data_IF_473626621556
#
_entry.id   IF_473626621556
#
_cell.length_a   1.000
_cell.length_b   1.000
_cell.length_c   1.000
_cell.angle_alpha   90.00
_cell.angle_beta   90.00
_cell.angle_gamma   90.00
#
_symmetry.space_group_name_H-M   'P 1'
#
loop_
_entity.id
_entity.type
_entity.pdbx_description
1 polymer ?
#
# COMPACT_ATOMS: atom_id res chain seq x y z
N UNK A 1 -2.75 0.01 -44.14
CA UNK A 1 -3.74 0.20 -42.94
C UNK A 1 -2.93 0.40 -41.70
N UNK A 2 -2.50 1.48 -41.16
CA UNK A 2 -1.80 1.71 -40.03
C UNK A 2 -3.25 1.21 -39.00
N UNK A 3 -2.25 0.19 -38.34
CA UNK A 3 -3.21 0.02 -36.66
C UNK A 3 -2.48 1.19 -35.84
N UNK A 4 -3.99 1.75 -35.45
CA UNK A 4 -4.19 2.78 -34.40
C UNK A 4 -3.29 2.34 -33.22
N UNK A 5 -2.41 2.48 -32.89
CA UNK A 5 -1.67 2.03 -31.29
C UNK A 5 -2.59 2.70 -30.32
N UNK A 6 -3.29 2.96 -30.19
CA UNK A 6 -3.92 3.97 -29.11
C UNK A 6 -3.15 3.78 -28.28
N UNK A 7 -2.62 5.04 -27.51
CA UNK A 7 -1.97 5.34 -26.28
C UNK A 7 -2.92 5.14 -24.76
N UNK A 8 -2.74 4.36 -24.22
CA UNK A 8 -3.62 3.87 -23.01
C UNK A 8 -3.79 5.33 -21.93
N UNK A 9 -5.09 5.64 -21.67
CA UNK A 9 -4.98 7.02 -21.06
C UNK A 9 -4.12 6.57 -19.91
N UNK A 10 -4.15 7.82 -19.51
CA UNK A 10 -3.07 8.01 -17.67
C UNK A 10 -3.81 7.11 -16.53
N UNK A 11 -5.43 6.97 -16.19
CA UNK A 11 -5.54 6.42 -15.85
C UNK A 11 -6.27 4.96 -15.42
N UNK A 12 -6.11 4.16 -17.28
CA UNK A 12 -5.92 2.98 -17.29
C UNK A 12 -4.86 2.52 -16.99
N UNK A 13 -3.35 3.41 -17.14
CA UNK A 13 -2.14 3.15 -16.98
C UNK A 13 -2.07 2.29 -15.55
N UNK A 14 -2.43 3.87 -14.88
CA UNK A 14 -2.70 3.71 -13.13
C UNK A 14 -3.24 2.64 -12.60
N UNK A 15 -4.76 2.17 -13.40
CA UNK A 15 -4.94 0.90 -12.76
C UNK A 15 -4.46 -0.83 -13.25
N UNK A 16 -3.27 -0.14 -13.97
CA UNK A 16 -2.60 -1.45 -14.44
C UNK A 16 -1.68 -1.48 -13.18
N UNK A 17 -0.82 -0.57 -12.73
CA UNK A 17 -0.15 -0.37 -11.68
C UNK A 17 -0.69 -0.93 -10.39
N UNK A 18 -1.71 0.03 -10.16
CA UNK A 18 -2.28 -0.35 -8.64
C UNK A 18 -2.97 -2.12 -9.05
N UNK A 19 -3.25 -2.63 -9.87
CA UNK A 19 -3.59 -4.36 -10.16
C UNK A 19 -2.01 -4.67 -10.01
N UNK A 20 -1.29 -4.80 -10.12
CA UNK A 20 0.07 -5.10 -9.72
C UNK A 20 0.29 -4.95 -7.67
N UNK A 21 0.00 -3.85 -7.48
CA UNK A 21 -0.12 -3.40 -6.13
C UNK A 21 -1.02 -4.38 -5.33
N UNK A 22 -2.10 -4.79 -5.88
CA UNK A 22 -3.06 -5.59 -5.38
C UNK A 22 -2.71 -7.17 -5.41
N UNK A 23 -1.91 -7.11 -6.25
CA UNK A 23 -1.28 -8.66 -6.07
C UNK A 23 -0.56 -8.69 -4.81
N UNK A 24 0.26 -7.50 -4.15
CA UNK A 24 1.61 -7.79 -3.36
C UNK A 24 0.27 -7.62 -2.37
N UNK A 25 -0.41 -7.27 -2.37
CA UNK A 25 -1.57 -7.05 -1.10
C UNK A 25 -1.86 -8.60 -1.00
N UNK A 26 -2.18 -9.20 -1.83
CA UNK A 26 -2.87 -10.96 -1.71
C UNK A 26 -1.56 -11.66 -1.11
N UNK A 27 -0.29 -11.06 -1.43
CA UNK A 27 1.13 -11.70 -1.27
C UNK A 27 1.04 -12.06 0.52
N UNK A 28 0.69 -10.30 0.95
CA UNK A 28 0.89 -10.05 2.16
C UNK A 28 -0.21 -10.78 3.08
N UNK A 29 -1.45 -10.66 2.51
CA UNK A 29 -2.47 -11.52 2.93
C UNK A 29 -2.37 -13.19 3.19
N UNK A 30 -1.48 -13.78 1.97
CA UNK A 30 -0.99 -15.23 2.01
C UNK A 30 -0.36 -15.48 3.23
N UNK A 31 0.53 -14.32 3.91
CA UNK A 31 1.28 -14.54 4.94
C UNK A 31 1.05 -14.31 6.14
N UNK A 32 -0.17 -13.98 6.35
CA UNK A 32 -1.40 -13.53 7.07
C UNK A 32 -0.87 -12.09 7.66
N UNK A 33 -0.54 -11.28 7.26
CA UNK A 33 0.09 -9.91 6.97
C UNK A 33 -0.85 -8.64 6.43
N UNK A 34 -1.04 -8.20 7.10
CA UNK A 34 -2.26 -6.38 6.79
C UNK A 34 -2.12 -6.32 5.30
N UNK A 35 -2.82 -6.64 4.28
CA UNK A 35 -3.48 -6.72 3.29
C UNK A 35 -3.05 -5.16 2.36
N UNK A 36 -1.76 -4.62 2.41
CA UNK A 36 -1.09 -3.45 1.80
C UNK A 36 0.08 -4.04 1.16
N UNK A 37 0.07 -3.54 -0.42
CA UNK A 37 0.80 -3.88 -1.41
C UNK A 37 1.47 -2.66 -2.31
N UNK A 38 2.21 -2.37 -2.32
CA UNK A 38 2.78 -1.22 -3.57
C UNK A 38 3.86 -1.33 -4.45
N UNK A 39 3.65 -0.84 -5.61
CA UNK A 39 5.01 -0.77 -6.84
C UNK A 39 5.41 0.39 -6.96
N UNK A 40 6.17 0.59 -7.36
CA UNK A 40 7.37 1.92 -7.49
C UNK A 40 7.36 1.85 -9.02
N UNK A 41 7.34 3.04 -10.06
CA UNK A 41 7.40 3.43 -10.88
C UNK A 41 7.85 4.12 -11.38
N UNK A 42 9.44 3.99 -12.42
CA UNK A 42 9.93 5.08 -12.80
C UNK A 42 9.05 5.34 -14.24
N UNK A 43 8.57 6.60 -13.89
CA UNK A 43 7.68 7.39 -14.85
C UNK A 43 8.11 7.27 -16.33
N UNK A 44 9.74 7.71 -16.52
CA UNK A 44 9.87 8.11 -17.59
C UNK A 44 10.43 7.29 -18.69
N UNK A 45 10.52 5.81 -18.32
CA UNK A 45 10.52 4.79 -18.88
C UNK A 45 9.55 3.62 -18.43
N UNK A 46 8.53 4.11 -17.55
CA UNK A 46 7.27 3.06 -17.05
C UNK A 46 7.70 1.84 -16.99
N UNK A 47 8.86 1.62 -16.13
CA UNK A 47 9.42 0.27 -15.53
C UNK A 47 9.18 0.54 -14.22
N UNK A 48 8.64 -0.90 -13.37
CA UNK A 48 8.89 -0.97 -12.07
C UNK A 48 10.04 -1.30 -11.76
N UNK A 49 10.48 -0.48 -10.84
CA UNK A 49 12.05 -0.68 -10.07
C UNK A 49 11.66 -0.88 -8.81
N UNK A 50 10.46 -1.40 -8.28
CA UNK A 50 10.10 -2.18 -6.78
C UNK A 50 9.53 -2.60 -6.75
N UNK A 51 8.86 -3.28 -5.66
CA UNK A 51 7.36 -3.69 -5.36
C UNK A 51 7.38 -3.91 -3.80
N UNK A 52 6.60 -4.22 -3.14
CA UNK A 52 6.78 -4.43 -1.36
C UNK A 52 5.18 -4.80 -1.06
N UNK A 53 5.19 -5.23 -0.03
CA UNK A 53 4.15 -5.51 0.65
C UNK A 53 4.44 -5.55 2.79
N UNK A 54 3.63 -5.74 3.25
CA UNK A 54 3.43 -5.60 4.73
C UNK A 54 4.21 -6.83 5.09
N UNK A 55 5.58 -6.52 5.79
CA UNK A 55 6.04 -7.90 6.49
C UNK A 55 6.16 -7.24 8.06
N UNK A 56 5.03 -6.75 8.31
CA UNK A 56 5.70 -6.48 9.96
C UNK A 56 5.83 -7.37 11.07
N UNK A 57 4.82 -8.81 11.05
CA UNK A 57 4.75 -9.68 11.79
C UNK A 57 6.17 -10.66 11.42
N UNK A 58 6.16 -10.90 9.76
CA UNK A 58 7.08 -11.73 9.69
C UNK A 58 8.19 -11.11 10.21
N UNK A 59 8.99 -9.88 9.80
CA UNK A 59 10.12 -9.25 10.29
C UNK A 59 10.35 -9.01 11.91
N UNK A 60 8.85 -9.32 12.63
CA UNK A 60 9.18 -8.58 13.40
C UNK A 60 9.68 -7.03 13.93
N UNK A 61 8.89 -6.48 13.41
CA UNK A 61 9.28 -4.67 13.01
C UNK A 61 8.43 -3.92 12.23
N UNK A 62 7.85 -3.25 13.27
CA UNK A 62 6.86 -2.68 12.71
C UNK A 62 6.72 -1.51 11.90
N UNK A 63 8.02 -1.14 11.66
CA UNK A 63 8.20 -0.20 10.68
C UNK A 63 8.25 -0.46 8.79
N UNK A 64 8.03 -2.16 8.82
CA UNK A 64 8.30 -3.21 7.33
C UNK A 64 6.58 -2.70 6.88
N UNK A 65 6.48 -1.70 6.83
CA UNK A 65 4.89 -1.29 6.03
C UNK A 65 5.77 -1.53 4.12
N UNK A 66 4.39 -2.13 3.55
CA UNK A 66 4.84 -2.11 1.87
C UNK A 66 5.70 -1.02 1.60
N UNK A 67 5.79 0.33 1.54
CA UNK A 67 6.35 1.74 1.23
C UNK A 67 7.63 1.55 1.44
N UNK A 68 8.10 1.16 2.81
CA UNK A 68 9.57 0.86 3.24
C UNK A 68 10.16 -0.25 2.42
N UNK A 69 9.44 -1.21 2.30
CA UNK A 69 10.27 -2.40 1.84
C UNK A 69 9.95 -2.51 0.38
N UNK A 70 9.42 -1.40 -0.12
CA UNK A 70 9.64 -1.39 -1.84
C UNK A 70 11.13 -0.05 -1.59
N UNK A 71 11.01 0.69 -0.62
CA UNK A 71 11.97 1.73 -0.50
C UNK A 71 13.86 0.93 -0.48
N UNK A 72 13.54 0.19 0.65
CA UNK A 72 14.85 -1.04 0.68
C UNK A 72 15.07 -1.16 0.03
N UNK A 73 14.00 -1.90 -1.23
CA UNK A 73 14.64 -3.13 -2.32
C UNK A 73 14.95 -1.94 -3.31
N UNK A 74 15.33 -0.77 -3.32
CA UNK A 74 15.62 0.40 -4.37
C UNK A 74 17.15 0.46 -3.57
N UNK A 75 17.18 0.81 -2.28
CA UNK A 75 18.60 0.93 -1.44
C UNK A 75 19.47 -0.28 -1.53
N UNK A 76 18.62 -1.63 -1.57
CA UNK A 76 19.89 -2.49 -1.64
C UNK A 76 20.43 -2.77 -3.39
N UNK A 77 19.85 -2.12 -4.06
CA UNK A 77 19.82 -2.63 -5.61
C UNK A 77 20.78 -1.31 -6.16
N UNK A 78 20.89 -0.25 -5.53
CA UNK A 78 21.61 0.68 -5.75
C UNK A 78 21.91 2.03 -4.73
N UNK A 79 22.57 2.50 -4.43
CA UNK A 79 22.63 3.76 -3.53
C UNK A 79 22.31 4.95 -3.46
N UNK A 80 22.00 5.36 -4.92
CA UNK A 80 21.46 6.72 -5.31
C UNK A 80 19.94 6.54 -5.25
N UNK A 81 19.16 7.80 -4.56
CA UNK A 81 17.99 7.39 -4.19
C UNK A 81 17.27 8.80 -4.94
N UNK A 82 17.82 9.64 -5.90
CA UNK A 82 17.76 10.42 -6.82
C UNK A 82 16.71 9.75 -7.73
N UNK A 83 16.71 8.81 -8.03
CA UNK A 83 16.16 7.87 -9.35
C UNK A 83 14.55 8.27 -8.20
N UNK A 84 14.18 8.18 -7.34
CA UNK A 84 12.88 8.59 -6.73
C UNK A 84 12.19 9.60 -6.82
N UNK A 85 12.76 10.83 -7.92
CA UNK A 85 12.22 12.25 -7.98
C UNK A 85 11.45 12.25 -8.93
N UNK A 86 11.56 10.88 -9.66
CA UNK A 86 11.48 10.21 -11.03
C UNK A 86 9.95 9.20 -10.74
N UNK A 87 9.56 8.88 -9.74
CA UNK A 87 8.96 7.69 -9.45
C UNK A 87 7.88 7.94 -8.96
N UNK A 88 6.54 7.31 -9.78
CA UNK A 88 5.57 7.44 -9.07
C UNK A 88 4.75 6.02 -8.06
N UNK A 89 4.69 6.36 -6.87
CA UNK A 89 4.48 5.32 -5.70
C UNK A 89 2.82 4.59 -5.94
N UNK A 90 2.34 3.53 -6.32
CA UNK A 90 1.36 2.91 -6.28
C UNK A 90 0.89 2.09 -5.38
N UNK A 91 0.09 2.16 -4.45
CA UNK A 91 -0.18 1.45 -3.09
C UNK A 91 -1.52 1.43 -2.74
N UNK A 92 -1.98 0.02 -1.88
CA UNK A 92 -3.50 -0.32 -2.07
C UNK A 92 -4.39 0.30 -0.88
N UNK A 93 -3.39 1.03 -0.34
CA UNK A 93 -4.32 1.91 0.82
C UNK A 93 -3.40 3.03 1.46
N UNK A 94 -3.65 4.31 1.66
CA UNK A 94 -3.28 5.39 1.82
C UNK A 94 -2.11 5.43 2.71
N UNK A 95 -0.57 6.06 2.20
CA UNK A 95 -0.07 5.65 3.45
C UNK A 95 -0.28 6.25 5.16
N UNK A 96 0.11 5.40 5.88
CA UNK A 96 0.04 6.81 7.07
C UNK A 96 1.10 7.30 7.47
N UNK A 97 0.81 7.93 8.59
CA UNK A 97 1.55 9.09 8.73
C UNK A 97 3.41 9.32 9.01
N UNK A 98 3.72 7.74 8.93
CA UNK A 98 5.09 7.40 8.93
C UNK A 98 5.70 6.95 7.39
N UNK A 99 4.90 6.40 6.74
CA UNK A 99 4.77 6.14 5.55
C UNK A 99 5.27 7.21 4.68
N UNK A 100 4.31 8.70 4.59
CA UNK A 100 4.05 9.74 3.95
C UNK A 100 4.99 10.47 4.42
N UNK A 101 5.75 10.43 5.53
CA UNK A 101 7.53 11.37 5.97
C UNK A 101 8.07 10.68 5.43
N UNK A 102 8.49 9.12 5.11
CA UNK A 102 9.70 8.33 4.67
C UNK A 102 9.30 9.08 2.88
N UNK A 103 8.22 9.21 2.02
CA UNK A 103 8.05 9.51 1.22
C UNK A 103 8.68 11.08 0.92
N UNK A 104 8.16 11.49 1.75
CA UNK A 104 8.87 12.97 1.58
C UNK A 104 10.47 13.04 1.65
N UNK A 105 10.86 12.53 2.66
CA UNK A 105 12.21 12.34 2.50
C UNK A 105 13.14 11.91 1.67
N UNK A 106 12.33 10.22 1.16
CA UNK A 106 12.84 10.26 -0.16
C UNK A 106 13.13 10.95 -1.40
N UNK A 107 11.77 11.74 -1.27
CA UNK A 107 11.40 13.10 -2.46
C UNK A 107 10.61 12.03 -3.49
N UNK A 108 9.63 11.09 -3.36
CA UNK A 108 8.99 10.16 -3.87
C UNK A 108 8.37 11.63 -5.41
N UNK A 109 7.81 11.44 -6.32
CA UNK A 109 7.14 12.41 -7.36
C UNK A 109 5.97 12.70 -7.23
N UNK A 110 5.02 11.06 -7.16
CA UNK A 110 3.62 11.42 -7.06
C UNK A 110 3.34 10.02 -5.75
N UNK A 111 2.65 10.14 -5.02
CA UNK A 111 2.09 8.59 -4.83
C UNK A 111 0.21 8.43 -5.59
N UNK A 112 -0.32 7.46 -5.80
CA UNK A 112 -1.50 6.98 -6.28
C UNK A 112 -1.79 5.81 -4.92
N UNK A 113 -2.90 5.89 -4.79
CA UNK A 113 -3.30 5.00 -3.62
C UNK A 113 -4.80 4.77 -3.46
N UNK A 114 -5.43 3.58 -3.38
CA UNK A 114 -6.66 2.72 -3.22
C UNK A 114 -7.43 3.66 -2.31
N UNK A 115 -7.85 2.92 -1.13
CA UNK A 115 -8.39 3.37 -0.35
C UNK A 115 -8.23 4.01 0.30
N UNK A 116 -8.80 5.18 1.37
CA UNK A 116 -8.58 5.82 2.62
C UNK A 116 -8.08 4.97 3.68
N UNK A 117 -6.90 5.48 4.26
CA UNK A 117 -6.65 4.90 6.04
C UNK A 117 -7.13 6.28 7.24
N UNK A 118 -8.41 5.79 7.66
CA UNK A 118 -9.24 6.78 8.50
C UNK A 118 -8.42 6.23 10.04
N UNK A 119 -7.49 5.82 10.16
CA UNK A 119 -6.85 5.78 11.13
C UNK A 119 -5.77 6.36 11.77
N UNK A 120 -5.03 6.25 10.71
CA UNK A 120 -3.23 6.77 10.42
C UNK A 120 -3.26 7.64 9.15
N UNK A 121 -3.54 7.70 8.40
CA UNK A 121 -3.66 8.27 7.13
C UNK A 121 -2.48 9.50 6.98
N UNK A 122 -1.95 9.67 6.49
CA UNK A 122 -0.65 10.75 5.88
C UNK A 122 -0.93 11.28 4.81
N UNK A 123 -1.99 11.42 4.45
CA UNK A 123 -2.17 12.26 2.73
C UNK A 123 -3.35 12.91 2.60
N UNK A 124 -3.98 12.71 3.66
CA UNK A 124 -5.03 13.70 3.62
C UNK A 124 -6.02 13.30 4.85
N UNK A 125 -6.51 11.82 4.74
CA UNK A 125 -7.19 11.11 5.68
C UNK A 125 -7.43 11.61 7.31
N UNK A 126 -6.00 11.81 8.06
CA UNK A 126 -5.87 12.21 9.19
C UNK A 126 -5.17 13.52 9.14
N UNK A 127 -4.00 13.47 8.90
CA UNK A 127 -3.27 14.41 8.43
C UNK A 127 -2.52 14.32 7.12
N UNK A 128 -2.37 15.76 6.40
CA UNK A 128 -1.50 16.51 5.10
C UNK A 128 -0.17 16.19 5.32
N UNK A 129 0.86 15.39 5.24
CA UNK A 129 2.26 15.10 5.81
C UNK A 129 2.45 15.46 4.58
N UNK A 130 2.14 15.12 3.40
CA UNK A 130 2.49 14.98 1.65
C UNK A 130 2.19 16.56 1.19
N UNK A 131 1.77 17.80 1.71
CA UNK A 131 1.34 18.87 0.94
C UNK A 131 2.11 19.69 1.44
N UNK A 132 2.84 19.86 2.93
CA UNK A 132 3.61 21.08 3.55
C UNK A 132 2.75 21.90 4.21
N UNK A 133 1.17 21.43 4.45
CA UNK A 133 0.76 22.13 5.38
C UNK A 133 0.42 21.86 6.89
N UNK A 134 1.25 20.71 7.18
CA UNK A 134 2.11 20.97 8.64
C UNK A 134 3.12 21.53 8.49
N UNK A 135 4.21 22.23 10.03
CA UNK A 135 4.81 22.87 9.91
C UNK A 135 6.62 22.43 9.89
N UNK A 136 6.33 21.24 8.43
CA UNK A 136 7.63 20.38 8.32
C UNK A 136 8.02 21.13 7.14
N UNK A 137 9.36 21.49 7.37
CA UNK A 137 10.17 21.54 5.98
C UNK A 137 10.41 20.52 5.33
N UNK A 138 10.86 20.58 3.72
CA UNK A 138 10.83 19.55 2.90
C UNK A 138 9.83 19.56 1.59
N UNK A 139 10.16 18.31 1.06
CA UNK A 139 9.56 17.93 -0.25
C UNK A 139 8.29 17.44 -0.11
N UNK A 140 7.66 18.30 -1.20
CA UNK A 140 6.19 17.47 -1.39
C UNK A 140 5.57 17.05 -2.28
N UNK A 141 4.90 16.29 -2.59
CA UNK A 141 4.32 15.42 -3.56
C UNK A 141 2.52 15.37 -3.60
N UNK A 142 2.08 15.42 -4.72
CA UNK A 142 0.80 15.42 -5.32
C UNK A 142 0.24 14.08 -4.88
N UNK A 143 -0.65 13.45 -4.36
CA UNK A 143 -1.54 12.15 -3.92
C UNK A 143 -2.83 12.22 -4.75
N UNK A 144 -3.06 11.46 -5.14
CA UNK A 144 -4.72 10.49 -6.15
C UNK A 144 -4.62 9.23 -5.35
N UNK A 145 -6.63 9.76 -4.87
CA UNK A 145 -6.84 8.38 -4.47
C UNK A 145 -7.94 7.66 -5.13
N UNK A 146 -8.74 6.65 -4.83
CA UNK A 146 -9.41 5.94 -5.15
C UNK A 146 -9.63 4.81 -6.24
N UNK A 147 -8.20 4.88 -6.73
CA UNK A 147 -8.03 3.57 -7.41
C UNK A 147 -8.04 2.25 -7.16
N UNK A 148 -8.97 1.51 -7.21
CA UNK A 148 -9.06 0.07 -6.85
C UNK A 148 -9.81 0.05 -5.43
N UNK A 149 -9.88 1.13 -5.04
CA UNK A 149 -10.47 1.47 -3.47
C UNK A 149 -11.19 0.01 -3.11
N UNK A 150 -12.27 -0.06 -3.93
CA UNK A 150 -13.31 -1.08 -3.46
C UNK A 150 -12.60 -2.90 -3.06
N UNK A 151 -11.38 -3.31 -3.97
CA UNK A 151 -10.41 -4.23 -4.06
C UNK A 151 -9.67 -4.34 -2.96
N UNK A 152 -9.40 -3.65 -2.55
CA UNK A 152 -8.06 -3.30 -1.26
C UNK A 152 -8.86 -3.29 -0.24
N UNK A 153 -10.33 -2.69 0.30
CA UNK A 153 -10.94 -2.67 0.74
C UNK A 153 -11.50 -4.24 1.55
N UNK A 154 -11.79 -4.99 0.09
CA UNK A 154 -12.04 -5.96 0.13
C UNK A 154 -11.04 -7.25 0.89
N UNK A 155 -9.71 -6.96 0.48
CA UNK A 155 -8.59 -7.37 1.21
C UNK A 155 -8.79 -7.58 2.44
N UNK A 156 -8.83 -5.93 2.91
CA UNK A 156 -9.15 -5.90 4.74
C UNK A 156 -9.95 -6.52 5.01
N UNK A 157 -11.30 -6.30 4.77
CA UNK A 157 -12.54 -7.58 4.93
C UNK A 157 -12.40 -8.79 5.27
N UNK A 158 -11.29 -9.59 4.05
CA UNK A 158 -11.28 -10.90 4.24
C UNK A 158 -9.96 -11.10 5.38
N UNK A 159 -8.96 -10.06 5.61
CA UNK A 159 -8.03 -10.11 7.00
C UNK A 159 -8.88 -10.34 7.89
N UNK A 160 -9.38 -9.01 8.55
CA UNK A 160 -10.21 -8.63 9.59
C UNK A 160 -10.82 -9.79 10.35
N UNK A 161 -11.96 -10.52 9.21
CA UNK A 161 -13.48 -11.54 9.40
C UNK A 161 -12.30 -13.01 9.55
N UNK A 162 -10.86 -13.13 9.49
CA UNK A 162 -9.98 -13.90 10.06
C UNK A 162 -9.86 -13.74 11.19
N UNK A 163 -9.96 -15.05 11.83
CA UNK A 163 -9.52 -15.03 13.33
C UNK A 163 -7.73 -14.77 13.52
N UNK A 164 -7.64 -13.98 14.53
CA UNK A 164 -5.64 -14.06 14.37
C UNK A 164 -5.22 -14.89 15.49
N UNK A 165 -4.78 -15.66 14.92
CA UNK A 165 -4.15 -17.04 15.57
C UNK A 165 -3.08 -16.70 16.42
N UNK A 166 -2.63 -15.55 16.04
CA UNK A 166 -1.69 -14.78 16.86
C UNK A 166 -1.51 -13.94 17.84
N UNK A 167 -3.15 -14.00 18.24
CA UNK A 167 -3.60 -13.10 19.45
C UNK A 167 -3.52 -13.41 20.36
N UNK A 168 -2.70 -12.75 21.98
CA UNK A 168 -3.05 -13.45 23.21
C UNK A 168 -4.08 -13.57 23.53
N UNK A 169 -4.28 -14.42 24.47
CA UNK A 169 -5.72 -14.50 25.15
C UNK A 169 -5.87 -13.50 26.02
N UNK A 170 -6.57 -13.15 26.72
CA UNK A 170 -8.46 -12.77 25.81
C UNK A 170 -8.92 -12.29 24.64
N UNK A 171 -8.02 -12.04 24.08
CA UNK A 171 -8.32 -11.22 22.90
C UNK A 171 -8.83 -11.79 21.26
N UNK A 172 -8.61 -13.43 21.89
CA UNK A 172 -9.49 -14.16 20.46
C UNK A 172 -11.37 -13.75 20.66
N UNK A 173 -11.65 -13.73 19.26
CA UNK A 173 -12.85 -13.06 19.45
C UNK A 173 -13.53 -15.03 20.11
N UNK A 174 -14.17 -14.74 20.75
CA UNK A 174 -15.33 -15.79 21.29
C UNK A 174 -16.36 -16.07 20.05
N UNK A 175 -16.08 -17.10 19.30
CA UNK A 175 -17.09 -17.36 18.22
C UNK A 175 -19.11 -17.69 19.29
N UNK A 176 -19.64 -16.63 18.76
CA UNK A 176 -20.21 -17.15 19.13
C UNK A 176 -21.73 -18.24 19.33
N UNK A 177 -22.57 -18.05 20.20
CA UNK A 177 -23.16 -19.64 20.04
C UNK A 177 -23.73 -20.32 18.93
N UNK A 178 -24.08 -19.41 17.92
CA UNK A 178 -24.90 -19.58 16.70
C UNK A 178 -23.34 -19.87 15.69
N UNK A 179 -22.49 -19.85 15.79
CA UNK A 179 -20.95 -20.32 14.95
C UNK A 179 -21.26 -21.35 14.86
N UNK A 180 -21.31 -21.85 16.14
CA UNK A 180 -20.70 -23.34 16.93
C UNK A 180 -22.20 -24.57 15.67
N UNK A 181 -23.06 -23.52 16.11
CA UNK A 181 -24.24 -24.76 15.33
C UNK A 181 -24.24 -24.96 14.15
N UNK A 182 -23.34 -23.99 12.80
CA UNK A 182 -23.48 -23.97 11.61
C UNK A 182 -22.33 -24.94 11.35
N UNK A 183 -21.23 -25.59 12.41
CA UNK A 183 -20.27 -26.33 12.22
C UNK A 183 -20.56 -27.43 12.52
N UNK A 184 -21.38 -28.21 12.67
CA UNK A 184 -21.86 -29.29 13.49
C UNK A 184 -22.99 -29.99 12.77
N UNK A 185 -23.59 -29.26 11.89
CA UNK A 185 -24.59 -29.10 10.58
C UNK A 185 -24.37 -29.45 9.46
N UNK A 186 -23.08 -29.55 9.12
CA UNK A 186 -22.14 -29.73 7.92
C UNK A 186 -21.07 -31.23 7.81
#
# INVERSE_FOLDING_TARGET
MASDGGVASSDEQNAVYMRLALKEAEMALSKGEVPVGCVVVHKPTARIISCGHNETSEAFNATRHAELVAIDGILRAQTDLSLLRECDLFVTCEPCIMCAAALRDVKIKTVVFGCSNDRFGGCGSVLSVHDGSLPMSGHTYPCHSGFLADEAIALFKQFYSRQNVNAPEPKRRKTGPQEQRRAETR
#
